data_IF_003584534980
#
_entry.id   IF_003584534980
#
_cell.length_a   1.000
_cell.length_b   1.000
_cell.length_c   1.000
_cell.angle_alpha   90.00
_cell.angle_beta   90.00
_cell.angle_gamma   90.00
#
_symmetry.space_group_name_H-M   'P 1'
#
loop_
_entity.id
_entity.type
_entity.pdbx_description
1 polymer ?
#
# COMPACT_ATOMS: atom_id res chain seq x y z
N UNK A 1 24.36 -34.95 47.28
CA UNK A 1 25.18 -34.60 45.66
C UNK A 1 23.76 -35.38 44.64
N UNK A 2 23.71 -34.46 43.98
CA UNK A 2 23.72 -32.75 43.52
C UNK A 2 22.45 -32.33 42.64
N UNK A 3 21.03 -31.77 43.24
CA UNK A 3 20.10 -31.23 42.53
C UNK A 3 20.99 -29.66 41.81
N UNK A 4 21.37 -30.59 40.58
CA UNK A 4 22.03 -29.37 39.75
C UNK A 4 21.68 -29.50 38.25
N UNK A 5 20.87 -30.37 37.84
CA UNK A 5 20.10 -30.76 36.31
C UNK A 5 18.87 -29.76 36.41
N UNK A 6 18.48 -28.97 36.71
CA UNK A 6 17.26 -28.47 36.74
C UNK A 6 17.11 -26.78 36.77
N UNK A 7 18.42 -26.63 36.38
CA UNK A 7 18.73 -25.16 35.80
C UNK A 7 19.39 -24.54 34.71
N UNK A 8 19.04 -24.94 33.12
CA UNK A 8 19.70 -25.01 32.39
C UNK A 8 18.77 -24.58 31.24
N UNK A 9 17.42 -24.32 31.31
CA UNK A 9 16.81 -24.40 30.11
C UNK A 9 16.42 -22.62 30.15
N UNK A 10 17.00 -21.78 30.69
CA UNK A 10 17.05 -20.18 30.90
C UNK A 10 18.09 -19.44 29.90
N UNK A 11 18.06 -20.05 28.65
CA UNK A 11 18.52 -19.77 27.69
C UNK A 11 18.15 -19.15 26.62
N UNK A 12 17.76 -17.83 26.95
CA UNK A 12 17.00 -16.61 26.26
C UNK A 12 17.69 -16.72 25.02
N UNK A 13 17.14 -17.43 23.75
CA UNK A 13 17.45 -17.27 22.60
C UNK A 13 17.07 -15.97 22.34
N UNK A 14 17.59 -15.57 22.11
CA UNK A 14 17.25 -13.79 21.27
C UNK A 14 16.68 -13.51 20.59
N UNK A 15 15.25 -13.62 20.63
CA UNK A 15 14.39 -14.47 19.28
C UNK A 15 13.97 -13.01 18.54
N UNK A 16 14.83 -12.95 17.81
CA UNK A 16 14.29 -11.89 16.79
C UNK A 16 12.84 -11.79 16.33
N UNK A 17 12.67 -10.49 16.13
CA UNK A 17 10.85 -10.31 15.72
C UNK A 17 11.23 -10.21 14.07
N UNK A 18 10.52 -11.40 13.14
CA UNK A 18 10.68 -11.24 12.25
C UNK A 18 10.02 -10.10 11.23
N UNK A 19 8.71 -9.98 11.43
CA UNK A 19 7.96 -8.66 10.90
C UNK A 19 9.06 -7.38 10.90
N UNK A 20 9.49 -7.00 12.05
CA UNK A 20 10.23 -6.11 11.96
C UNK A 20 12.08 -6.16 11.27
N UNK A 21 12.08 -6.98 11.26
CA UNK A 21 13.62 -7.36 10.74
C UNK A 21 13.68 -7.05 9.01
N UNK A 22 12.27 -7.41 8.50
CA UNK A 22 11.76 -7.15 7.25
C UNK A 22 11.75 -5.94 6.80
N UNK A 23 10.78 -5.62 7.47
CA UNK A 23 10.70 -3.52 7.66
C UNK A 23 11.78 -2.75 7.78
N UNK A 24 12.91 -3.78 8.56
CA UNK A 24 14.07 -2.61 8.92
C UNK A 24 14.71 -2.81 7.60
N UNK A 25 14.85 -4.10 6.79
CA UNK A 25 15.80 -4.63 5.68
C UNK A 25 14.65 -3.37 4.56
N UNK A 26 13.72 -3.31 4.40
CA UNK A 26 12.60 -2.85 3.28
C UNK A 26 12.93 -0.78 3.81
N UNK A 27 13.03 -0.23 4.76
CA UNK A 27 13.22 0.61 5.11
C UNK A 27 14.99 1.04 4.75
N UNK A 28 15.73 0.28 4.92
CA UNK A 28 17.36 0.52 4.46
C UNK A 28 17.14 0.32 3.32
N UNK A 29 16.60 0.01 2.35
CA UNK A 29 16.58 -0.58 0.72
C UNK A 29 16.24 0.65 0.01
N UNK A 30 14.93 1.49 0.66
CA UNK A 30 13.97 2.36 0.47
C UNK A 30 13.81 3.15 1.49
N UNK A 31 15.10 4.27 1.31
CA UNK A 31 14.54 5.24 2.19
C UNK A 31 13.35 6.31 1.89
N UNK A 32 12.66 6.54 2.98
CA UNK A 32 11.66 7.20 2.76
C UNK A 32 10.46 7.27 2.36
N UNK A 33 10.43 6.00 2.12
CA UNK A 33 9.27 5.00 1.04
C UNK A 33 8.44 4.53 2.04
N UNK A 34 9.01 3.68 3.39
CA UNK A 34 8.03 3.12 4.50
C UNK A 34 7.32 3.29 5.11
N UNK A 35 6.34 3.73 5.96
CA UNK A 35 5.24 4.23 6.41
C UNK A 35 4.59 3.58 7.10
N UNK A 36 4.73 3.42 8.71
CA UNK A 36 4.15 2.53 9.96
C UNK A 36 3.08 3.57 10.62
N UNK A 37 1.92 2.90 10.81
CA UNK A 37 0.93 3.74 11.28
C UNK A 37 1.05 3.85 12.87
N UNK A 38 1.65 3.05 13.43
CA UNK A 38 2.31 3.41 14.65
C UNK A 38 3.37 3.62 14.79
N UNK A 39 3.67 4.62 15.43
CA UNK A 39 5.31 5.59 15.92
C UNK A 39 6.15 4.97 16.74
N UNK A 40 5.61 4.26 17.20
CA UNK A 40 6.87 3.39 18.23
C UNK A 40 7.29 2.30 17.32
N UNK A 41 6.47 1.72 16.93
CA UNK A 41 7.48 0.56 15.23
C UNK A 41 7.84 1.23 14.72
N UNK A 42 7.51 2.19 14.14
CA UNK A 42 8.43 3.42 13.54
C UNK A 42 9.83 3.79 13.81
N UNK A 43 9.37 4.34 15.34
CA UNK A 43 10.90 4.54 15.89
C UNK A 43 11.86 3.36 15.88
N UNK A 44 11.39 2.09 16.25
CA UNK A 44 12.35 1.07 16.90
C UNK A 44 12.75 0.85 15.07
N UNK A 45 12.09 0.89 14.16
CA UNK A 45 12.65 0.75 12.67
C UNK A 45 13.67 1.44 12.35
N UNK A 46 13.41 2.81 12.38
CA UNK A 46 14.54 3.70 12.01
C UNK A 46 15.93 3.90 13.36
N UNK A 47 15.49 2.93 14.31
CA UNK A 47 16.84 2.52 15.50
C UNK A 47 17.51 1.61 15.27
N UNK A 48 16.51 0.53 13.96
CA UNK A 48 17.39 -0.73 13.67
C UNK A 48 17.39 -1.90 14.89
N UNK A 49 16.20 -1.86 15.65
CA UNK A 49 16.02 -2.38 17.05
C UNK A 49 14.88 -4.18 16.66
N UNK A 50 16.22 -5.00 16.10
CA UNK A 50 15.60 -6.13 15.85
C UNK A 50 15.00 -6.77 16.90
N UNK A 51 14.73 -6.43 18.14
CA UNK A 51 14.66 -7.19 19.37
C UNK A 51 13.19 -6.48 20.03
N UNK A 52 12.62 -5.50 19.09
CA UNK A 52 11.73 -4.95 19.41
C UNK A 52 10.40 -5.75 19.14
N UNK A 53 9.66 -6.19 20.61
CA UNK A 53 8.48 -7.15 20.36
C UNK A 53 7.26 -5.94 20.48
N UNK A 54 6.13 -6.66 19.27
CA UNK A 54 5.22 -5.64 19.26
C UNK A 54 4.19 -6.85 18.76
N UNK A 55 2.91 -7.00 20.07
CA UNK A 55 2.12 -8.00 20.19
C UNK A 55 0.60 -7.35 19.45
N UNK A 56 0.98 -6.94 18.75
CA UNK A 56 -0.57 -6.14 17.94
C UNK A 56 -0.23 -6.29 16.11
N UNK A 57 -0.79 -6.45 15.44
CA UNK A 57 -0.47 -6.23 13.96
C UNK A 57 -0.12 -4.94 13.52
N UNK A 58 0.86 -5.02 12.64
CA UNK A 58 1.92 -4.06 12.57
C UNK A 58 1.38 -3.48 11.05
N UNK A 59 0.75 -2.90 11.06
CA UNK A 59 0.06 -1.74 9.66
C UNK A 59 1.23 -0.69 8.97
N UNK A 60 1.45 -1.01 7.94
CA UNK A 60 2.32 -0.12 7.00
C UNK A 60 2.31 -0.09 5.56
N UNK A 61 2.53 0.79 5.30
CA UNK A 61 2.45 1.48 3.83
C UNK A 61 4.18 1.73 3.62
N UNK A 62 3.70 1.18 2.31
CA UNK A 62 5.05 1.29 1.00
C UNK A 62 4.87 2.20 -0.33
N UNK A 63 5.54 3.28 -0.35
CA UNK A 63 4.78 3.87 -1.56
C UNK A 63 5.86 4.58 -2.38
N UNK A 64 5.86 4.33 -3.46
CA UNK A 64 6.27 4.22 -4.93
C UNK A 64 6.08 5.87 -5.38
N UNK A 65 6.51 6.84 -5.99
CA UNK A 65 6.69 8.34 -6.19
C UNK A 65 6.85 8.41 -7.66
N UNK A 66 6.33 8.50 -9.06
CA UNK A 66 6.85 8.71 -10.18
C UNK A 66 5.83 10.09 -10.35
N UNK A 67 7.06 11.35 -11.19
CA UNK A 67 7.03 12.30 -11.25
C UNK A 67 7.38 12.94 -12.53
N UNK A 68 6.56 13.01 -14.06
CA UNK A 68 7.17 13.05 -15.07
C UNK A 68 6.11 13.88 -15.63
N UNK A 69 6.95 15.09 -16.17
CA UNK A 69 5.56 15.98 -17.69
C UNK A 69 4.00 16.25 -16.86
N UNK A 70 3.92 16.67 -15.27
CA UNK A 70 2.67 16.99 -15.17
C UNK A 70 2.05 15.80 -15.00
N UNK A 71 2.59 14.41 -15.02
CA UNK A 71 1.90 13.23 -14.35
C UNK A 71 2.66 12.77 -13.22
N UNK A 72 1.40 12.82 -11.43
CA UNK A 72 1.92 12.48 -10.93
C UNK A 72 1.22 10.87 -10.28
N UNK A 73 2.14 9.60 -10.20
CA UNK A 73 1.61 8.57 -10.30
C UNK A 73 1.93 7.98 -8.74
N UNK A 74 1.65 7.63 -7.95
CA UNK A 74 1.43 7.42 -6.67
C UNK A 74 0.93 5.94 -6.61
N UNK A 75 1.48 4.48 -6.63
CA UNK A 75 1.71 3.68 -5.69
C UNK A 75 1.58 3.12 -4.60
N UNK A 76 0.51 3.12 -3.36
CA UNK A 76 0.77 2.72 -2.08
C UNK A 76 0.50 0.82 -1.96
N UNK A 77 1.36 0.28 -1.52
CA UNK A 77 1.33 -1.29 -1.42
C UNK A 77 0.75 -0.70 0.29
N UNK A 78 -0.55 -1.24 1.10
CA UNK A 78 -0.77 -1.38 2.31
C UNK A 78 -0.79 -3.02 2.76
N UNK A 79 -0.20 -3.11 3.96
CA UNK A 79 0.03 -4.48 4.53
C UNK A 79 -0.12 -4.20 5.70
N UNK A 80 -0.94 -5.41 6.50
CA UNK A 80 -0.78 -6.03 7.70
C UNK A 80 -0.40 -7.05 7.74
N UNK A 81 0.46 -6.91 8.89
CA UNK A 81 1.53 -8.03 9.48
C UNK A 81 1.08 -8.86 11.03
N UNK A 82 0.43 -9.34 11.10
CA UNK A 82 0.23 -10.19 12.39
C UNK A 82 0.92 -10.84 12.64
N UNK A 83 1.08 -10.96 14.23
CA UNK A 83 2.00 -12.28 15.27
C UNK A 83 2.12 -13.49 13.97
N UNK A 84 1.06 -13.89 13.40
CA UNK A 84 1.24 -15.26 12.89
C UNK A 84 1.70 -15.02 11.29
N UNK A 85 2.24 -13.80 11.12
CA UNK A 85 3.16 -13.61 10.19
C UNK A 85 4.53 -14.98 9.89
N UNK A 86 4.91 -15.40 8.92
CA UNK A 86 4.78 -14.64 7.50
C UNK A 86 3.47 -15.38 7.05
N UNK A 87 2.84 -16.73 7.62
CA UNK A 87 1.88 -17.41 7.36
C UNK A 87 0.60 -16.95 7.17
N UNK A 88 0.08 -15.87 7.70
CA UNK A 88 -0.62 -14.88 8.52
C UNK A 88 -0.55 -13.47 7.71
N UNK A 89 -1.01 -12.76 6.81
CA UNK A 89 -0.46 -11.16 6.24
C UNK A 89 -1.93 -11.11 5.18
N UNK A 90 -1.87 -9.58 5.57
CA UNK A 90 -2.86 -9.11 4.49
C UNK A 90 -2.38 -8.26 3.94
N UNK A 91 -2.67 -8.18 2.46
CA UNK A 91 -1.97 -7.45 1.29
C UNK A 91 -2.89 -6.39 0.73
N UNK A 92 -3.13 -4.81 0.73
CA UNK A 92 -3.64 -4.30 -0.06
C UNK A 92 -3.46 -3.26 -1.07
N UNK A 93 -3.66 -2.94 -2.59
CA UNK A 93 -2.59 -3.23 -3.18
C UNK A 93 -3.70 -1.13 -3.76
N UNK A 94 -3.16 -0.07 -3.83
CA UNK A 94 -3.68 1.12 -3.90
C UNK A 94 -3.03 2.29 -4.74
N UNK A 95 -3.27 2.43 -5.77
CA UNK A 95 -2.99 3.64 -6.41
C UNK A 95 -3.31 4.98 -6.84
N UNK A 96 -2.88 6.05 -7.38
CA UNK A 96 -3.38 7.12 -7.37
C UNK A 96 -2.81 7.37 -8.69
N UNK A 97 -3.61 7.42 -10.09
CA UNK A 97 -2.71 8.23 -11.47
C UNK A 97 -4.35 9.16 -11.15
N UNK A 98 -3.56 10.31 -11.77
CA UNK A 98 -4.63 11.42 -12.06
C UNK A 98 -5.32 11.33 -13.46
N UNK A 99 -4.24 11.06 -14.24
CA UNK A 99 -5.26 10.24 -16.12
C UNK A 99 -5.86 8.88 -15.90
N UNK A 100 -7.49 9.50 -15.81
CA UNK A 100 -8.57 8.13 -16.10
C UNK A 100 -8.24 7.06 -16.87
N UNK A 101 -7.91 7.55 -18.16
CA UNK A 101 -7.51 6.52 -19.06
C UNK A 101 -5.92 5.34 -18.67
N UNK A 102 -5.51 6.17 -18.92
CA UNK A 102 -4.07 5.65 -17.79
C UNK A 102 -5.03 4.60 -16.93
N UNK A 103 -5.00 4.97 -15.93
CA UNK A 103 -6.06 4.52 -14.24
C UNK A 103 -6.54 2.81 -15.01
N UNK A 104 -7.91 3.52 -15.96
CA UNK A 104 -8.04 2.16 -16.83
C UNK A 104 -7.45 1.01 -17.25
N UNK A 105 -6.18 1.33 -17.98
CA UNK A 105 -5.27 0.40 -18.60
C UNK A 105 -4.86 -0.14 -17.45
N UNK A 106 -3.94 0.55 -16.66
CA UNK A 106 -3.07 -0.29 -15.39
C UNK A 106 -3.86 -0.70 -14.39
N UNK A 107 -4.96 -0.65 -14.24
CA UNK A 107 -5.98 -1.20 -13.29
C UNK A 107 -6.26 -2.30 -13.89
N UNK A 108 -6.39 -2.67 -14.85
CA UNK A 108 -6.78 -4.15 -15.66
C UNK A 108 -5.77 -4.96 -15.89
N UNK A 109 -4.32 -3.99 -16.00
CA UNK A 109 -3.20 -5.07 -16.27
C UNK A 109 -2.91 -5.55 -14.02
N UNK A 110 -2.95 -4.73 -13.83
CA UNK A 110 -1.67 -4.43 -12.67
C UNK A 110 -2.61 -5.27 -11.47
N UNK A 111 -3.97 -5.09 -11.58
CA UNK A 111 -4.80 -6.13 -11.03
C UNK A 111 -4.60 -7.40 -11.06
N UNK A 112 -4.59 -8.00 -11.88
CA UNK A 112 -4.01 -9.59 -12.10
C UNK A 112 -2.48 -9.44 -11.78
N UNK A 113 -1.90 -9.64 -12.24
CA UNK A 113 -0.53 -9.40 -12.01
C UNK A 113 0.02 -9.19 -10.55
N UNK A 114 -0.34 -8.60 -9.62
CA UNK A 114 -0.38 -8.37 -8.03
C UNK A 114 -0.91 -9.44 -7.72
N UNK A 115 -2.30 -10.29 -7.59
CA UNK A 115 -2.87 -11.10 -7.28
C UNK A 115 -2.20 -11.98 -7.10
N UNK A 116 -1.20 -12.09 -8.31
CA UNK A 116 -0.45 -13.64 -8.82
C UNK A 116 0.65 -13.28 -7.20
N UNK A 117 1.06 -12.07 -7.00
CA UNK A 117 2.22 -11.94 -6.06
C UNK A 117 1.96 -12.03 -4.27
N UNK A 118 0.65 -12.04 -4.14
CA UNK A 118 -0.19 -12.05 -2.73
C UNK A 118 0.76 -13.68 -2.02
N UNK A 119 0.52 -14.39 -3.22
CA UNK A 119 1.20 -16.19 -2.55
C UNK A 119 2.83 -15.64 -2.31
N UNK A 120 3.47 -14.65 -2.18
CA UNK A 120 4.81 -14.50 -2.03
C UNK A 120 4.72 -13.70 -0.36
N UNK A 121 5.26 -15.34 0.28
CA UNK A 121 4.95 -14.63 1.71
C UNK A 121 6.06 -14.07 2.08
N UNK A 122 7.15 -13.43 1.38
CA UNK A 122 8.42 -12.24 2.39
C UNK A 122 7.88 -11.01 1.78
N UNK A 123 8.27 -9.56 2.38
CA UNK A 123 7.98 -8.47 1.60
C UNK A 123 9.35 -8.42 0.95
N UNK A 124 10.89 -8.96 1.29
CA UNK A 124 11.73 -8.87 0.85
C UNK A 124 11.82 -9.01 -0.54
N UNK A 125 11.18 -9.93 -1.13
CA UNK A 125 11.04 -10.63 -2.09
C UNK A 125 10.03 -10.15 -2.72
N UNK A 126 9.29 -9.69 -2.52
CA UNK A 126 7.46 -8.99 -2.84
C UNK A 126 8.01 -7.34 -3.42
N UNK A 127 8.25 -6.46 -2.46
CA UNK A 127 8.50 -5.69 -3.14
C UNK A 127 9.20 -4.64 -4.03
N UNK A 128 10.41 -5.48 -4.21
CA UNK A 128 11.49 -5.23 -5.17
C UNK A 128 10.51 -5.60 -6.46
N UNK A 129 9.85 -6.57 -6.94
CA UNK A 129 9.23 -7.03 -7.65
C UNK A 129 8.16 -6.92 -8.50
N UNK A 130 7.15 -6.01 -7.14
CA UNK A 130 5.96 -4.94 -7.51
C UNK A 130 6.13 -3.98 -8.09
N UNK A 131 7.67 -3.41 -7.77
CA UNK A 131 8.21 -2.04 -7.61
C UNK A 131 8.81 -2.50 -9.58
N UNK A 132 9.27 -3.61 -9.91
CA UNK A 132 9.99 -4.07 -11.70
C UNK A 132 7.92 -3.91 -11.73
N UNK A 133 7.82 -5.09 -11.58
CA UNK A 133 5.78 -4.51 -12.48
C UNK A 133 5.53 -3.54 -12.68
N UNK A 134 5.27 -2.46 -11.59
CA UNK A 134 5.16 -1.32 -11.70
C UNK A 134 5.92 -0.35 -12.76
N UNK A 135 7.22 -0.35 -12.92
CA UNK A 135 7.95 0.16 -13.94
C UNK A 135 7.67 0.06 -15.19
N UNK A 136 7.88 -1.54 -15.65
CA UNK A 136 7.38 -2.11 -16.64
C UNK A 136 6.42 -1.57 -17.59
N UNK A 137 5.34 -1.86 -16.87
CA UNK A 137 3.97 -1.14 -17.53
C UNK A 137 3.65 0.06 -17.16
N UNK A 138 4.22 1.09 -16.82
CA UNK A 138 4.21 1.95 -16.68
C UNK A 138 5.10 2.70 -17.81
N UNK A 139 6.00 2.00 -18.50
CA UNK A 139 6.79 2.36 -19.35
C UNK A 139 5.93 1.63 -21.19
N UNK A 140 5.70 0.29 -20.83
CA UNK A 140 4.76 0.18 -21.65
C UNK A 140 3.44 1.24 -22.31
N UNK A 141 2.49 1.68 -21.35
CA UNK A 141 2.15 2.53 -21.82
C UNK A 141 1.83 3.63 -22.13
N UNK A 142 3.24 4.66 -21.72
CA UNK A 142 3.91 5.28 -22.17
C UNK A 142 4.24 5.46 -23.28
N UNK A 143 4.99 4.66 -24.12
CA UNK A 143 5.08 3.99 -25.40
C UNK A 143 3.84 4.02 -26.13
N UNK A 144 2.71 3.27 -25.93
CA UNK A 144 1.61 3.09 -26.07
C UNK A 144 0.86 5.05 -26.55
N UNK A 145 0.79 5.13 -25.70
CA UNK A 145 0.52 6.62 -25.27
C UNK A 145 1.16 8.14 -26.77
N UNK A 146 2.41 7.56 -26.55
CA UNK A 146 2.94 8.41 -27.84
C UNK A 146 2.61 7.91 -29.24
N UNK A 147 2.35 6.61 -29.11
CA UNK A 147 1.99 6.32 -30.71
C UNK A 147 0.78 6.78 -31.38
N UNK A 148 -0.35 6.77 -30.07
CA UNK A 148 -1.77 7.47 -30.16
C UNK A 148 -1.85 9.10 -30.30
N UNK A 149 -0.51 9.56 -30.56
CA UNK A 149 -1.06 10.75 -29.99
C UNK A 149 -1.78 11.58 -31.29
N UNK A 150 -2.41 10.97 -32.15
CA UNK A 150 -3.79 11.99 -33.17
C UNK A 150 -4.79 12.13 -32.60
N UNK A 151 -4.87 12.02 -31.92
CA UNK A 151 -6.78 11.62 -31.24
C UNK A 151 -6.66 12.54 -29.62
N UNK A 152 -5.71 12.58 -29.14
CA UNK A 152 -5.61 13.65 -27.22
C UNK A 152 -5.80 14.96 -27.34
N UNK A 153 -5.04 15.83 -28.50
CA UNK A 153 -5.17 17.02 -28.15
C UNK A 153 -6.72 17.60 -28.52
N UNK A 154 -7.35 17.10 -28.64
CA UNK A 154 -8.86 17.26 -28.93
C UNK A 154 -9.59 18.01 -27.66
N UNK A 155 -9.46 16.85 -26.33
CA UNK A 155 -9.78 17.11 -25.81
C UNK A 155 -9.09 18.17 -24.16
N UNK A 156 -7.80 18.59 -24.71
CA UNK A 156 -7.21 19.27 -23.48
C UNK A 156 -7.45 20.75 -23.38
N UNK A 157 -8.08 21.51 -24.64
CA UNK A 157 -8.66 22.70 -24.79
C UNK A 157 -9.48 23.15 -24.17
N UNK A 158 -10.03 22.58 -23.48
CA UNK A 158 -11.26 22.91 -22.62
C UNK A 158 -11.04 23.16 -21.10
N UNK A 159 -10.09 22.21 -20.65
CA UNK A 159 -9.97 22.09 -19.04
C UNK A 159 -8.29 22.93 -18.32
N UNK A 160 -7.63 23.30 -19.51
CA UNK A 160 -6.42 24.17 -18.96
C UNK A 160 -6.97 25.58 -17.88
N UNK A 161 -7.96 25.83 -17.79
CA UNK A 161 -8.08 27.03 -17.01
C UNK A 161 -9.26 26.60 -16.01
N UNK A 162 -8.64 26.20 -14.99
CA UNK A 162 -8.14 26.55 -13.36
C UNK A 162 -7.50 25.83 -12.45
N UNK A 163 -6.37 27.22 -12.02
CA UNK A 163 -5.66 26.34 -10.71
C UNK A 163 -5.38 25.39 -10.55
N UNK A 164 -3.85 24.55 -9.79
CA UNK A 164 -3.65 23.44 -9.18
C UNK A 164 -4.18 23.16 -7.98
N UNK A 165 -5.48 22.36 -7.99
CA UNK A 165 -6.56 21.87 -6.94
C UNK A 165 -5.65 20.45 -6.90
N UNK A 166 -4.97 20.14 -5.74
CA UNK A 166 -4.38 19.02 -4.98
C UNK A 166 -5.89 18.37 -4.85
N UNK A 167 -6.23 17.07 -5.57
CA UNK A 167 -7.11 16.46 -4.85
C UNK A 167 -6.10 15.20 -3.70
N UNK A 168 -6.67 14.69 -2.77
CA UNK A 168 -6.49 13.84 -2.13
C UNK A 168 -7.54 12.88 -2.28
N UNK A 169 -7.42 11.01 -2.54
CA UNK A 169 -8.10 10.04 -2.34
C UNK A 169 -7.77 9.48 -0.55
N UNK A 170 -8.59 9.49 0.25
CA UNK A 170 -8.99 8.76 1.11
C UNK A 170 -9.65 7.11 1.11
N UNK A 171 -9.04 5.96 1.56
CA UNK A 171 -9.61 4.59 1.97
C UNK A 171 -10.21 5.09 3.35
N UNK A 172 -11.54 5.14 3.43
CA UNK A 172 -12.05 4.58 4.65
C UNK A 172 -12.79 3.23 5.05
N UNK A 173 -12.16 2.66 5.98
CA UNK A 173 -12.45 1.49 6.07
C UNK A 173 -13.86 1.29 6.82
N UNK A 174 -14.90 1.32 7.32
CA UNK A 174 -15.93 1.19 8.16
C UNK A 174 -17.28 0.27 7.99
N UNK A 175 -17.28 -0.47 9.41
CA UNK A 175 -18.12 -1.48 9.77
C UNK A 175 -19.77 -1.00 9.60
N UNK A 176 -19.65 0.14 9.33
CA UNK A 176 -20.98 1.13 8.58
C UNK A 176 -21.48 1.00 8.08
N UNK A 177 -20.42 0.95 6.58
CA UNK A 177 -20.58 0.28 4.78
C UNK A 177 -21.22 -0.36 5.05
N UNK A 178 -21.90 -1.60 5.87
CA UNK A 178 -23.00 -2.48 5.71
C UNK A 178 -23.94 -1.75 5.62
N UNK A 179 -24.63 -1.19 6.62
CA UNK A 179 -25.82 -0.29 6.87
C UNK A 179 -26.57 0.53 5.58
N UNK A 180 -27.49 0.29 4.69
CA UNK A 180 -28.10 0.84 3.88
C UNK A 180 -28.42 1.88 4.01
N UNK A 181 -29.12 2.67 5.02
CA UNK A 181 -29.39 4.03 5.65
C UNK A 181 -28.40 4.94 6.06
N UNK A 182 -26.76 3.88 6.93
CA UNK A 182 -25.47 4.83 6.85
C UNK A 182 -24.95 5.31 5.33
N UNK A 183 -24.91 4.35 4.66
CA UNK A 183 -24.22 4.78 3.62
C UNK A 183 -25.13 5.63 2.24
N UNK A 184 -26.74 6.15 3.08
CA UNK A 184 -27.17 7.20 2.26
C UNK A 184 -27.00 8.59 2.69
N UNK A 185 -27.23 8.14 4.54
CA UNK A 185 -26.20 9.53 5.09
C UNK A 185 -24.90 9.98 4.68
N UNK A 186 -24.00 8.66 4.34
CA UNK A 186 -22.55 9.00 3.92
C UNK A 186 -22.61 10.17 2.79
N UNK A 187 -22.94 9.39 1.70
CA UNK A 187 -23.20 10.21 0.35
C UNK A 187 -23.93 11.56 0.34
N UNK A 188 -24.92 11.54 1.30
CA UNK A 188 -25.53 13.05 1.93
C UNK A 188 -24.64 14.23 2.24
N UNK A 189 -23.80 13.73 3.14
CA UNK A 189 -22.73 14.30 4.15
C UNK A 189 -21.66 14.57 2.89
N UNK A 190 -21.30 13.87 1.96
CA UNK A 190 -20.04 13.96 0.86
C UNK A 190 -20.56 14.94 0.13
N UNK A 191 -21.88 14.52 -0.70
CA UNK A 191 -22.90 15.81 -1.47
C UNK A 191 -22.09 17.37 -0.73
N UNK A 192 -22.56 17.31 0.52
CA UNK A 192 -22.77 18.70 0.88
C UNK A 192 -21.22 19.13 1.42
N UNK A 193 -20.23 18.44 0.97
CA UNK A 193 -18.95 18.92 1.11
C UNK A 193 -17.84 19.29 -0.16
N UNK A 194 -18.82 18.89 -1.20
CA UNK A 194 -18.47 18.49 -2.76
C UNK A 194 -17.17 17.20 -2.79
N UNK A 195 -16.76 16.23 -1.90
CA UNK A 195 -16.33 15.08 -2.02
C UNK A 195 -17.51 14.27 -2.74
N UNK A 196 -16.25 13.55 -4.21
CA UNK A 196 -16.34 12.58 -4.49
C UNK A 196 -15.95 11.04 -4.20
N UNK A 197 -17.03 10.34 -4.47
CA UNK A 197 -16.15 8.44 -4.17
C UNK A 197 -17.45 7.57 -4.31
N UNK A 198 -16.78 6.26 -3.77
CA UNK A 198 -17.72 5.41 -4.28
C UNK A 198 -17.78 4.55 -3.25
N UNK A 199 -18.46 3.53 -2.52
CA UNK A 199 -18.72 2.55 -1.77
C UNK A 199 -19.07 1.13 -2.24
N UNK A 200 -17.60 0.45 -2.31
CA UNK A 200 -18.06 -1.40 -1.87
C UNK A 200 -18.65 -1.85 -0.90
N UNK A 201 -19.67 -2.14 -0.94
CA UNK A 201 -20.47 -2.83 0.23
C UNK A 201 -20.09 -4.60 -0.29
N UNK A 202 -19.45 -5.28 0.21
CA UNK A 202 -19.26 -6.69 0.33
C UNK A 202 -18.11 -7.08 1.58
N UNK A 203 -18.10 -8.17 1.78
CA UNK A 203 -17.69 -9.02 2.49
C UNK A 203 -15.86 -8.88 2.06
N UNK A 204 -15.42 -8.62 3.30
CA UNK A 204 -13.61 -8.72 3.33
C UNK A 204 -13.14 -9.78 3.27
N UNK A 205 -12.83 -10.49 1.82
CA UNK A 205 -12.19 -12.12 2.18
C UNK A 205 -13.24 -13.18 1.97
N UNK A 206 -14.25 -13.07 0.77
CA UNK A 206 -13.92 -14.29 -0.27
C UNK A 206 -13.64 -14.55 -0.97
#
# INVERSE_FOLDING_TARGET
MSNVEQALTGVDEEEFEPRLIELIVISSMYPDQLFCSDLNVEKEIKKENHRFRYNDTIKAAFRIFDSEQSRRLLLEINFDLPEGYPDRKNLHFCWQIIDPDLYRLLNKVLTNKFNELIAINNLIELIPKIIEIWKENLDEVRKNSLNNSKSFDKFNEKQNQNSSTLFSRYWIFSHHIYSSLKRKSIIKICKNFHLNGFMLSGKPGE
#
